data_IF_791661754910
#
_entry.id   IF_791661754910
#
_cell.length_a   1.000
_cell.length_b   1.000
_cell.length_c   1.000
_cell.angle_alpha   90.00
_cell.angle_beta   90.00
_cell.angle_gamma   90.00
#
_symmetry.space_group_name_H-M   'P 1'
#
loop_
_entity.id
_entity.type
_entity.pdbx_description
1 polymer ?
#
# COMPACT_ATOMS: atom_id res chain seq x y z
N UNK A 1 10.29 -4.36 -10.91
CA UNK A 1 9.00 -4.13 -10.33
C UNK A 1 8.44 -2.60 -11.03
N UNK A 2 7.51 -2.76 -11.69
CA UNK A 2 6.86 -1.28 -11.72
C UNK A 2 6.05 -0.37 -10.95
N UNK A 3 6.75 0.58 -9.99
CA UNK A 3 6.38 1.37 -9.39
C UNK A 3 5.67 3.18 -9.83
N UNK A 4 4.92 3.65 -8.74
CA UNK A 4 4.41 5.11 -9.17
C UNK A 4 6.31 6.07 -8.62
N UNK A 5 6.39 7.24 -9.06
CA UNK A 5 6.87 7.85 -8.60
C UNK A 5 6.65 8.70 -6.87
N UNK A 6 7.26 9.31 -6.48
CA UNK A 6 7.70 9.20 -5.30
C UNK A 6 6.87 10.20 -4.81
N UNK A 7 6.46 11.02 -5.91
CA UNK A 7 5.54 12.68 -5.54
C UNK A 7 4.09 12.16 -5.97
N UNK A 8 3.73 11.17 -6.60
CA UNK A 8 2.16 10.42 -6.60
C UNK A 8 2.23 10.03 -5.33
N UNK A 9 3.17 9.06 -4.68
CA UNK A 9 2.74 7.81 -3.26
C UNK A 9 2.57 9.59 -2.07
N UNK A 10 3.62 10.54 -2.28
CA UNK A 10 3.00 11.64 -1.18
C UNK A 10 2.07 12.46 -1.05
N UNK A 11 1.59 12.69 -2.53
CA UNK A 11 0.16 12.91 -2.97
C UNK A 11 -1.10 11.87 -2.32
N UNK A 12 -1.20 10.93 -2.43
CA UNK A 12 -2.05 10.08 -2.10
C UNK A 12 -1.82 9.72 -0.84
N UNK A 13 -1.09 9.68 0.09
CA UNK A 13 -1.09 9.56 1.92
C UNK A 13 -0.73 11.10 2.40
N UNK A 14 -0.78 12.14 1.51
CA UNK A 14 -0.83 13.47 2.43
C UNK A 14 0.67 13.80 2.95
N UNK A 15 1.65 13.60 2.56
CA UNK A 15 2.54 13.30 3.68
C UNK A 15 3.87 12.87 3.23
N UNK A 16 5.07 12.97 3.56
CA UNK A 16 6.08 12.40 3.58
C UNK A 16 6.35 11.01 4.01
N UNK A 17 7.31 10.41 3.59
CA UNK A 17 7.40 9.07 4.24
C UNK A 17 8.61 9.17 4.60
N UNK A 18 8.45 8.46 6.36
CA UNK A 18 9.46 8.07 7.15
C UNK A 18 10.56 6.77 6.62
N UNK A 19 11.89 6.92 7.10
CA UNK A 19 12.83 6.10 6.05
C UNK A 19 13.34 5.65 7.38
N UNK A 20 13.64 3.89 7.41
CA UNK A 20 13.79 3.37 8.14
C UNK A 20 15.43 3.80 8.50
N UNK A 21 16.39 3.88 7.31
CA UNK A 21 17.49 4.49 7.24
C UNK A 21 17.90 5.67 6.61
N UNK A 22 18.28 6.56 7.11
CA UNK A 22 18.23 8.50 6.90
C UNK A 22 19.31 8.42 5.78
N UNK A 23 20.06 7.90 5.52
CA UNK A 23 21.19 7.77 4.15
C UNK A 23 20.83 6.94 2.62
N UNK A 24 19.58 6.44 2.92
CA UNK A 24 19.04 5.44 1.58
C UNK A 24 17.79 6.21 1.18
N UNK A 25 17.86 6.88 -0.11
CA UNK A 25 17.26 7.15 -0.73
C UNK A 25 16.10 6.90 -1.44
N UNK A 26 15.18 7.56 -1.66
CA UNK A 26 13.92 6.85 -2.46
C UNK A 26 14.79 6.10 -3.80
N UNK A 27 14.16 5.10 -4.57
CA UNK A 27 13.35 4.03 -4.46
C UNK A 27 14.10 3.04 -3.26
N UNK A 28 15.17 3.21 -2.57
CA UNK A 28 15.97 1.77 -2.05
C UNK A 28 15.35 2.26 -0.41
N UNK A 29 15.47 0.93 0.09
CA UNK A 29 15.41 0.92 1.40
C UNK A 29 13.07 1.52 1.63
N UNK A 30 13.44 0.59 3.20
CA UNK A 30 12.29 0.77 3.10
C UNK A 30 11.53 2.62 3.83
N UNK A 31 10.39 2.23 2.76
CA UNK A 31 9.88 3.77 2.82
C UNK A 31 8.03 3.11 3.38
N UNK A 32 7.88 4.56 4.90
CA UNK A 32 6.86 4.27 5.60
C UNK A 32 5.87 5.05 5.30
N UNK A 33 4.65 4.94 5.01
CA UNK A 33 3.47 6.35 4.73
C UNK A 33 2.49 6.06 5.66
N UNK A 34 2.11 7.34 6.16
CA UNK A 34 0.88 6.87 7.57
C UNK A 34 -0.36 8.01 6.93
N UNK A 35 -1.58 7.65 6.62
CA UNK A 35 -2.37 8.06 6.60
C UNK A 35 -3.41 8.19 7.89
N UNK A 36 -4.19 9.37 7.84
CA UNK A 36 -5.22 8.94 9.18
C UNK A 36 -6.36 9.71 8.35
N UNK A 37 -7.62 8.66 9.14
CA UNK A 37 -9.17 9.82 7.95
C UNK A 37 -10.00 8.81 9.26
N UNK A 38 -10.46 10.14 10.42
CA UNK A 38 -11.32 10.07 11.15
C UNK A 38 -10.85 9.09 12.21
N UNK A 39 -11.61 7.97 12.78
CA UNK A 39 -10.89 7.32 13.82
C UNK A 39 -9.80 5.77 12.80
N UNK A 40 -10.25 6.00 11.60
CA UNK A 40 -9.28 4.62 10.78
C UNK A 40 -7.57 5.39 10.36
N UNK A 41 -6.69 4.72 10.43
CA UNK A 41 -5.33 4.91 9.93
C UNK A 41 -4.59 3.41 9.53
N UNK A 42 -3.72 3.68 8.40
CA UNK A 42 -3.39 3.06 7.41
C UNK A 42 -1.33 3.56 7.36
N UNK A 43 -0.75 2.02 7.71
CA UNK A 43 0.57 2.26 7.61
C UNK A 43 1.37 1.36 6.77
N UNK A 44 1.65 2.21 5.46
CA UNK A 44 1.82 1.57 4.32
C UNK A 44 3.55 1.20 4.08
N UNK A 45 4.03 0.19 4.58
CA UNK A 45 5.23 0.43 3.53
C UNK A 45 6.06 -0.20 2.96
N UNK A 46 6.60 0.22 1.79
CA UNK A 46 7.57 -0.55 0.92
C UNK A 46 8.97 -0.18 0.30
N UNK A 47 9.53 -1.79 0.30
CA UNK A 47 11.04 -1.52 -0.04
C UNK A 47 10.60 -1.57 -1.50
N UNK A 48 11.32 -0.98 -2.54
CA UNK A 48 10.98 -1.35 -3.84
C UNK A 48 12.09 -1.76 -4.41
N UNK A 49 13.29 -1.94 -3.90
CA UNK A 49 14.44 -2.56 -4.49
C UNK A 49 14.46 -4.03 -3.82
N UNK A 50 13.71 -4.39 -2.88
CA UNK A 50 13.26 -6.07 -2.42
C UNK A 50 11.64 -6.15 -3.43
N UNK A 51 11.07 -5.51 -3.54
CA UNK A 51 9.61 -5.65 -3.82
C UNK A 51 9.12 -6.11 -2.68
N UNK A 52 8.66 -5.52 -1.44
CA UNK A 52 8.30 -5.89 -0.49
C UNK A 52 7.39 -4.56 -0.19
N UNK A 53 6.15 -5.19 0.33
CA UNK A 53 5.00 -4.20 1.22
C UNK A 53 4.61 -5.08 2.31
N UNK A 54 4.39 -3.78 3.07
CA UNK A 54 3.55 -4.39 4.77
C UNK A 54 2.83 -3.15 4.92
N UNK A 55 1.54 -3.95 5.31
CA UNK A 55 0.15 -2.89 5.53
C UNK A 55 -0.47 -3.13 6.23
N UNK A 56 -0.63 -2.43 7.86
CA UNK A 56 -1.04 -2.19 8.62
C UNK A 56 -2.57 -1.64 8.99
N UNK A 57 -3.63 -1.53 9.39
CA UNK A 57 -4.71 -0.90 9.44
C UNK A 57 -4.96 -0.53 11.15
N UNK A 58 -5.45 0.46 11.56
CA UNK A 58 -5.47 0.66 12.95
C UNK A 58 -7.15 1.17 13.12
N UNK A 59 -7.89 0.79 13.83
CA UNK A 59 -9.19 1.69 13.66
C UNK A 59 -8.87 2.50 15.59
N UNK A 60 -9.40 3.45 15.70
CA UNK A 60 -9.52 4.19 17.30
C UNK A 60 -8.29 4.21 18.04
N UNK A 61 -7.22 4.08 17.41
CA UNK A 61 -5.79 3.87 17.87
C UNK A 61 -5.26 2.33 18.23
N UNK A 62 -6.21 1.18 17.99
CA UNK A 62 -5.94 -0.03 17.99
C UNK A 62 -5.17 -0.59 16.40
N UNK A 63 -4.47 -1.50 16.20
CA UNK A 63 -4.07 -2.00 14.90
C UNK A 63 -5.44 -3.70 15.39
N UNK A 64 -5.79 -3.84 13.74
CA UNK A 64 -7.33 -4.22 13.53
C UNK A 64 -6.62 -5.42 12.44
N UNK A 65 -6.14 -4.83 11.32
CA UNK A 65 -5.61 -5.98 10.57
C UNK A 65 -4.08 -5.76 10.22
N UNK A 66 -3.09 -6.46 10.20
CA UNK A 66 -1.80 -6.39 9.80
C UNK A 66 -2.26 -7.79 8.18
N UNK A 67 -1.32 -6.98 7.46
CA UNK A 67 -1.14 -7.73 6.04
C UNK A 67 0.44 -7.47 6.19
N UNK A 68 0.81 -8.89 6.84
CA UNK A 68 2.58 -8.91 6.57
C UNK A 68 3.60 -9.21 5.77
N UNK A 69 4.38 -9.15 5.41
CA UNK A 69 5.58 -8.99 4.84
C UNK A 69 4.62 -9.87 3.13
N UNK A 70 4.30 -8.89 2.48
CA UNK A 70 3.65 -9.30 0.63
C UNK A 70 5.16 -9.10 0.20
N UNK A 71 5.62 -10.16 0.07
CA UNK A 71 6.79 -10.20 -1.59
C UNK A 71 6.23 -10.43 -2.59
N UNK A 72 7.56 -10.08 -3.26
CA UNK A 72 7.55 -10.40 -4.74
C UNK A 72 6.59 -9.41 -5.32
N UNK A 73 6.32 -8.06 -4.77
CA UNK A 73 5.22 -7.04 -5.33
C UNK A 73 5.86 -6.91 -6.91
N UNK A 74 5.36 -7.44 -7.98
CA UNK A 74 5.31 -6.88 -9.39
C UNK A 74 5.03 -6.00 -9.86
N UNK A 75 4.06 -5.19 -9.56
CA UNK A 75 3.38 -3.85 -9.87
C UNK A 75 2.69 -3.12 -8.77
N UNK A 76 2.61 -2.01 -8.51
CA UNK A 76 2.47 -0.78 -7.88
C UNK A 76 1.83 0.19 -8.47
N UNK A 77 0.09 0.68 -8.44
CA UNK A 77 -0.01 1.69 -9.06
C UNK A 77 -1.34 2.67 -8.37
N UNK A 78 -0.99 3.67 -8.37
CA UNK A 78 -1.73 4.85 -8.22
C UNK A 78 -2.96 4.65 -8.95
N UNK A 79 -4.27 4.71 -8.42
CA UNK A 79 -5.62 4.39 -8.77
C UNK A 79 -6.21 5.74 -8.68
N UNK A 80 -7.07 6.39 -9.78
CA UNK A 80 -7.93 7.60 -9.18
C UNK A 80 -9.16 7.10 -10.15
N UNK A 81 -10.16 6.83 -9.22
CA UNK A 81 -11.55 6.34 -10.10
C UNK A 81 -12.36 7.28 -10.14
N UNK A 82 -13.62 7.29 -10.75
CA UNK A 82 -14.82 8.17 -10.59
C UNK A 82 -15.20 8.37 -9.28
N UNK A 83 -16.24 9.36 -8.55
CA UNK A 83 -16.34 9.82 -7.41
C UNK A 83 -15.57 9.65 -6.35
N UNK A 84 -14.50 10.46 -6.18
CA UNK A 84 -13.36 10.75 -5.46
C UNK A 84 -12.46 9.53 -4.64
N UNK A 85 -12.71 8.54 -5.46
CA UNK A 85 -11.95 7.06 -4.98
C UNK A 85 -10.47 7.58 -5.28
N UNK A 86 -9.35 7.32 -4.73
CA UNK A 86 -7.90 7.75 -4.48
C UNK A 86 -7.61 5.90 -3.67
N UNK A 87 -6.29 5.32 -4.76
CA UNK A 87 -6.00 4.37 -3.70
C UNK A 87 -4.89 3.90 -4.92
N UNK A 88 -4.32 2.92 -4.00
CA UNK A 88 -2.90 1.69 -4.57
C UNK A 88 -3.48 0.29 -4.98
N UNK A 89 -3.68 0.08 -6.19
CA UNK A 89 -3.13 -1.17 -6.52
C UNK A 89 -1.99 -1.91 -6.39
N UNK A 90 -2.01 -3.01 -5.81
CA UNK A 90 -0.73 -4.04 -6.01
C UNK A 90 -0.84 -5.23 -6.41
N UNK A 91 -0.10 -5.46 -6.95
CA UNK A 91 -0.36 -6.88 -7.85
C UNK A 91 0.77 -7.80 -7.25
N UNK A 92 0.58 -8.79 -7.31
CA UNK A 92 1.31 -9.89 -7.17
C UNK A 92 1.30 -10.71 -8.15
N UNK A 93 2.46 -11.99 -7.71
CA UNK A 93 2.91 -12.85 -8.83
C UNK A 93 1.55 -13.58 -9.28
N UNK A 94 1.38 -14.15 -9.87
CA UNK A 94 0.09 -15.16 -10.61
C UNK A 94 -1.36 -15.17 -10.33
N UNK A 95 -1.73 -13.46 -9.58
CA UNK A 95 -2.63 -12.63 -9.96
C UNK A 95 -3.13 -11.79 -11.44
N UNK A 96 -3.70 -12.80 -12.07
CA UNK A 96 -4.06 -12.08 -12.86
C UNK A 96 -5.60 -11.10 -12.96
N UNK A 97 -6.01 -11.13 -12.41
CA UNK A 97 -7.71 -10.68 -12.37
C UNK A 97 -7.77 -9.57 -11.40
N UNK A 98 -7.63 -9.45 -10.22
CA UNK A 98 -7.91 -8.67 -8.94
C UNK A 98 -6.63 -8.52 -8.28
N UNK A 99 -6.24 -6.53 -8.30
CA UNK A 99 -4.60 -6.36 -7.25
C UNK A 99 -5.46 -6.64 -5.86
N UNK A 100 -4.28 -6.23 -4.56
CA UNK A 100 -4.73 -5.98 -3.80
C UNK A 100 -5.38 -4.46 -3.55
N UNK A 101 -5.83 -4.03 -3.25
CA UNK A 101 -6.34 -2.22 -3.19
C UNK A 101 -6.50 -2.13 -1.66
N UNK A 102 -5.66 -0.56 -1.69
CA UNK A 102 -5.77 0.08 -0.62
C UNK A 102 -7.03 1.91 -0.91
N UNK A 103 -7.38 2.17 -0.52
CA UNK A 103 -8.36 2.92 -0.66
C UNK A 103 -7.52 4.01 0.41
N UNK A 104 -7.43 5.31 -0.12
CA UNK A 104 -7.31 6.22 1.05
C UNK A 104 -8.14 7.13 0.91
N UNK A 105 -9.44 7.37 0.12
CA UNK A 105 -9.93 8.48 0.06
C UNK A 105 -11.34 7.58 -0.66
N UNK A 106 -12.76 8.33 0.10
CA UNK A 106 -13.00 9.25 0.64
C UNK A 106 -12.81 8.67 2.45
N UNK A 107 -12.84 6.69 2.56
CA UNK A 107 -12.67 6.15 3.80
C UNK A 107 -11.05 5.63 3.37
N UNK A 108 -10.49 4.96 4.81
CA UNK A 108 -8.99 3.59 4.14
C UNK A 108 -10.27 2.55 4.17
N UNK A 109 -9.68 1.85 3.27
CA UNK A 109 -10.03 0.35 3.10
C UNK A 109 -9.14 -0.43 2.26
N UNK A 110 -9.42 -1.63 2.91
CA UNK A 110 -8.14 -2.78 2.13
C UNK A 110 -9.50 -3.52 1.58
N UNK A 111 -9.05 -3.94 0.43
CA UNK A 111 -10.15 -4.77 0.08
C UNK A 111 -9.15 -6.21 -0.71
N UNK A 112 -9.08 -7.17 -1.29
CA UNK A 112 -8.07 -8.29 -1.70
C UNK A 112 -9.52 -9.56 -1.97
N UNK A 113 -9.69 -10.10 -3.18
CA UNK A 113 -10.37 -11.34 -3.71
C UNK A 113 -9.50 -12.44 -2.78
N UNK A 114 -10.28 -13.23 -1.63
CA UNK A 114 -9.51 -14.29 -1.55
C UNK A 114 -10.06 -15.31 -2.45
N UNK A 115 -8.93 -15.94 -2.70
CA UNK A 115 -8.55 -17.52 -3.95
C UNK A 115 -9.39 -18.46 -2.77
N UNK A 116 -10.01 -19.29 -3.41
CA UNK A 116 -10.35 -20.51 -2.74
C UNK A 116 -9.36 -21.41 -2.59
N UNK A 117 -9.28 -21.87 -1.17
CA UNK A 117 -8.06 -23.19 -1.28
C UNK A 117 -7.89 -24.10 -1.99
N UNK A 118 -6.61 -24.08 -2.72
CA UNK A 118 -6.37 -25.04 -4.01
C UNK A 118 -6.68 -24.35 -5.61
N UNK A 119 -6.92 -23.45 -5.74
CA UNK A 119 -6.81 -22.52 -7.17
C UNK A 119 -5.72 -22.16 -6.83
N UNK A 120 -4.81 -22.69 -8.02
CA UNK A 120 -2.86 -22.16 -8.39
C UNK A 120 -3.53 -21.18 -9.77
#
# INVERSE_FOLDING_TARGET
MEIPDLVDLIWLFEGEPTREFEDLEWPVGLHSFRLTRGTQAVLFSLDPTAGEAYISLCACGQEHTYLGRLRRLERLSVDRGPSDYEGLRLWLPGDTTEPLALQTKPRIRLAWDVKPVGAW
#
